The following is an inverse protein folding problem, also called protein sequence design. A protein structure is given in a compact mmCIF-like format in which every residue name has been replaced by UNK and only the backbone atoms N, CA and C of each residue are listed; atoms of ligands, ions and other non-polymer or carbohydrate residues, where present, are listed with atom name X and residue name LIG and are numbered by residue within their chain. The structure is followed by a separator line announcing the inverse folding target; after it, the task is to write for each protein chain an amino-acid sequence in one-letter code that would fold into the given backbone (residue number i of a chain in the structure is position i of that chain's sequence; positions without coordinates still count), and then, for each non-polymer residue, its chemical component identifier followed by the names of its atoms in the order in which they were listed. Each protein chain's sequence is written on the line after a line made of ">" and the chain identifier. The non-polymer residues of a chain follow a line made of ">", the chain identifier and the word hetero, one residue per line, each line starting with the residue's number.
data_IF_083826823963
#
_entry.id   IF_083826823963
#
_cell.length_a   1.000
_cell.length_b   1.000
_cell.length_c   1.000
_cell.angle_alpha   90.00
_cell.angle_beta   90.00
_cell.angle_gamma   90.00
#
_symmetry.space_group_name_H-M   'P 1'
#
loop_
_entity.id
_entity.type
_entity.pdbx_description
1 polymer ?
#
# COMPACT_ATOMS: atom_id res chain seq x y z
N UNK A 1 31.29 -11.72 -39.85
CA UNK A 1 29.84 -11.52 -39.13
C UNK A 1 30.25 -9.78 -39.35
N UNK A 2 29.30 -8.98 -40.04
CA UNK A 2 29.21 -7.49 -40.09
C UNK A 2 28.13 -6.76 -38.71
N UNK A 3 29.08 -6.40 -37.76
CA UNK A 3 27.83 -5.69 -37.16
C UNK A 3 27.63 -4.81 -37.58
N UNK A 4 26.16 -4.49 -37.66
CA UNK A 4 25.13 -3.31 -38.21
C UNK A 4 25.18 -2.36 -37.11
N UNK A 5 26.07 -1.49 -37.71
CA UNK A 5 25.78 0.03 -36.87
C UNK A 5 24.64 0.51 -37.20
N UNK A 6 23.80 0.64 -35.77
CA UNK A 6 22.49 0.72 -35.73
C UNK A 6 22.73 2.77 -35.82
N UNK A 7 22.03 3.12 -36.85
CA UNK A 7 21.45 4.60 -36.46
C UNK A 7 21.39 5.56 -35.49
N UNK A 8 21.81 6.28 -35.39
CA UNK A 8 21.79 7.26 -34.04
C UNK A 8 19.92 7.44 -33.86
N UNK A 9 19.25 7.54 -34.47
CA UNK A 9 17.77 7.49 -34.83
C UNK A 9 17.19 6.36 -34.56
N UNK A 10 17.89 5.32 -34.64
CA UNK A 10 17.37 3.96 -34.59
C UNK A 10 17.81 3.63 -32.86
N UNK A 11 18.76 4.44 -32.96
CA UNK A 11 18.91 4.04 -31.08
C UNK A 11 18.00 4.95 -30.21
N UNK A 12 17.65 6.13 -30.86
CA UNK A 12 16.64 7.30 -30.01
C UNK A 12 15.38 6.45 -29.88
N UNK A 13 15.00 6.02 -31.02
CA UNK A 13 13.57 5.28 -31.09
C UNK A 13 13.57 3.72 -30.45
N UNK A 14 14.62 3.59 -30.10
CA UNK A 14 14.97 1.95 -29.11
C UNK A 14 14.89 2.52 -27.96
N UNK A 15 15.65 3.55 -27.31
CA UNK A 15 15.56 4.24 -26.27
C UNK A 15 14.11 4.55 -25.78
N UNK A 16 13.51 5.19 -26.38
CA UNK A 16 11.94 5.88 -26.37
C UNK A 16 10.93 4.70 -26.14
N UNK A 17 11.44 3.61 -26.56
CA UNK A 17 10.30 2.27 -26.95
C UNK A 17 10.47 1.58 -25.82
N UNK A 18 11.89 1.47 -25.20
CA UNK A 18 12.36 0.64 -23.61
C UNK A 18 12.08 2.21 -22.68
N UNK A 19 12.00 2.75 -22.94
CA UNK A 19 11.30 4.19 -21.46
C UNK A 19 9.63 3.76 -21.64
N UNK A 20 9.12 3.73 -22.47
CA UNK A 20 7.21 3.80 -22.96
C UNK A 20 7.36 2.20 -22.35
N UNK A 21 7.96 1.10 -22.31
CA UNK A 21 8.10 -0.50 -22.26
C UNK A 21 7.82 -0.01 -20.90
N UNK A 22 9.16 0.26 -20.15
CA UNK A 22 9.46 0.50 -18.45
C UNK A 22 8.42 1.37 -17.71
N UNK A 23 7.67 2.28 -18.49
CA UNK A 23 6.29 3.14 -17.87
C UNK A 23 5.40 2.03 -18.02
N UNK A 24 4.50 1.03 -18.98
CA UNK A 24 3.68 0.43 -18.86
C UNK A 24 3.90 -0.58 -18.35
N UNK A 25 5.08 -1.65 -17.89
CA UNK A 25 4.95 -2.64 -16.86
C UNK A 25 5.37 -2.17 -15.71
N UNK A 26 5.61 -0.96 -15.44
CA UNK A 26 5.47 0.04 -13.49
C UNK A 26 4.16 0.17 -13.63
N UNK A 27 2.98 0.34 -14.50
CA UNK A 27 1.93 0.88 -14.28
C UNK A 27 0.77 -0.73 -13.97
N UNK A 28 1.19 -1.82 -14.92
CA UNK A 28 0.57 -2.98 -14.63
C UNK A 28 0.79 -3.51 -13.22
N UNK A 29 -0.18 -3.66 -12.77
CA UNK A 29 -0.39 -4.90 -11.74
C UNK A 29 0.49 -3.82 -10.63
N UNK A 30 0.89 -2.73 -9.94
CA UNK A 30 1.08 -2.58 -9.13
C UNK A 30 -0.83 -1.72 -8.47
N UNK A 31 -2.08 -1.63 -9.35
CA UNK A 31 -2.87 -0.90 -9.43
C UNK A 31 -3.37 -2.42 -8.52
N UNK A 32 -3.72 -3.17 -9.37
CA UNK A 32 -4.27 -4.79 -8.69
C UNK A 32 -3.71 -4.59 -7.06
N UNK A 33 -2.54 -4.29 -6.87
CA UNK A 33 -2.30 -4.59 -5.54
C UNK A 33 -2.75 -3.63 -4.48
N UNK A 34 -2.56 -2.58 -4.99
CA UNK A 34 -3.35 -1.12 -4.10
C UNK A 34 -4.52 -1.80 -3.66
N UNK A 35 -5.61 -1.97 -5.01
CA UNK A 35 -6.81 -2.27 -4.87
C UNK A 35 -7.07 -3.60 -3.68
N UNK A 36 -5.84 -4.81 -3.84
CA UNK A 36 -6.58 -5.44 -2.93
C UNK A 36 -6.31 -5.45 -1.61
N UNK A 37 -4.93 -4.44 -1.20
CA UNK A 37 -4.99 -4.39 -0.04
C UNK A 37 -5.58 -3.48 0.93
N UNK A 38 -6.49 -2.47 -0.30
CA UNK A 38 -6.79 -1.06 0.48
C UNK A 38 -8.54 -1.75 0.49
N UNK A 39 -9.32 -2.48 -0.27
CA UNK A 39 -10.34 -3.03 -0.23
C UNK A 39 -10.30 -4.43 1.26
N UNK A 40 -8.92 -5.19 0.72
CA UNK A 40 -9.05 -5.43 2.20
C UNK A 40 -9.49 -5.01 3.48
N UNK A 41 -8.54 -4.30 3.95
CA UNK A 41 -8.53 -3.38 5.48
C UNK A 41 -10.13 -2.47 5.05
N UNK A 42 -10.30 -1.43 3.99
CA UNK A 42 -11.39 -1.55 4.55
C UNK A 42 -12.63 -2.12 4.82
N UNK A 43 -12.94 -2.84 3.88
CA UNK A 43 -13.92 -4.14 4.53
C UNK A 43 -13.74 -4.73 5.78
N UNK A 44 -12.64 -5.15 6.04
CA UNK A 44 -11.99 -5.63 7.76
C UNK A 44 -12.42 -4.09 8.61
N UNK A 45 -11.97 -2.95 8.45
CA UNK A 45 -12.22 -1.66 9.32
C UNK A 45 -13.56 -1.37 9.24
N UNK A 46 -14.39 -1.79 8.18
CA UNK A 46 -15.93 -1.84 8.28
C UNK A 46 -16.45 -2.52 8.99
N UNK A 47 -16.27 -3.84 9.12
CA UNK A 47 -16.94 -5.09 9.70
C UNK A 47 -16.43 -5.24 11.46
N UNK A 48 -15.22 -4.52 11.54
CA UNK A 48 -15.27 -4.14 13.19
C UNK A 48 -15.74 -3.41 13.98
N UNK A 49 -16.47 -1.65 13.09
CA UNK A 49 -16.71 -0.89 13.50
C UNK A 49 -18.34 -1.17 14.06
N UNK A 50 -18.83 -2.59 12.60
CA UNK A 50 -20.53 -2.91 13.02
C UNK A 50 -20.31 -3.48 14.29
N UNK A 51 -19.70 -4.34 14.58
CA UNK A 51 -19.26 -5.58 15.25
C UNK A 51 -19.13 -4.84 16.48
N UNK A 52 -18.30 -3.48 16.83
CA UNK A 52 -17.84 -2.99 18.13
C UNK A 52 -19.63 -2.18 18.37
N UNK A 53 -20.13 -1.61 17.54
CA UNK A 53 -21.19 -0.88 17.47
C UNK A 53 -22.45 -1.89 17.91
N UNK A 54 -22.86 -3.14 17.60
CA UNK A 54 -23.77 -3.66 17.81
C UNK A 54 -23.85 -4.86 18.89
N UNK A 55 -22.12 -4.77 19.46
CA UNK A 55 -21.71 -5.91 20.38
C UNK A 55 -21.28 -5.15 21.87
N UNK A 56 -20.45 -4.34 21.38
CA UNK A 56 -20.29 -3.08 22.11
C UNK A 56 -18.36 -4.22 23.27
N UNK A 57 -18.06 -5.26 22.34
CA UNK A 57 -17.82 -6.46 22.75
C UNK A 57 -15.90 -5.64 21.98
N UNK A 58 -15.13 -5.73 23.05
CA UNK A 58 -13.55 -4.71 21.92
C UNK A 58 -12.65 -6.07 21.87
N UNK A 59 -13.01 -7.30 22.01
CA UNK A 59 -12.66 -8.34 20.78
C UNK A 59 -12.55 -8.65 19.52
N UNK A 60 -13.51 -8.24 18.72
CA UNK A 60 -13.86 -7.64 17.71
C UNK A 60 -12.54 -7.15 17.32
N UNK A 61 -11.92 -6.29 17.94
CA UNK A 61 -10.73 -5.77 16.98
C UNK A 61 -9.59 -6.65 16.82
N UNK A 62 -9.75 -7.84 17.55
CA UNK A 62 -8.69 -9.19 17.06
C UNK A 62 -9.25 -9.10 15.05
N UNK A 63 -10.09 -9.16 14.88
CA UNK A 63 -10.26 -9.45 13.39
C UNK A 63 -9.44 -8.31 12.30
N UNK A 64 -8.83 -6.82 13.02
CA UNK A 64 -7.75 -6.48 12.53
C UNK A 64 -6.36 -7.52 11.87
N UNK A 65 -5.79 -8.39 12.28
CA UNK A 65 -5.18 -9.15 12.54
C UNK A 65 -5.26 -9.96 10.63
N UNK A 66 -6.62 -10.47 10.85
CA UNK A 66 -6.86 -11.16 9.33
C UNK A 66 -6.52 -10.11 8.14
N UNK A 67 -5.96 -8.57 8.35
CA UNK A 67 -5.45 -7.82 6.97
C UNK A 67 -4.43 -7.99 6.76
N UNK A 68 -3.46 -8.37 7.71
CA UNK A 68 -1.84 -8.75 7.33
C UNK A 68 -2.06 -10.20 6.92
N UNK A 69 -2.47 -11.44 7.95
CA UNK A 69 -2.82 -12.61 7.21
C UNK A 69 -3.22 -12.74 6.08
N UNK A 70 -4.27 -12.72 5.83
CA UNK A 70 -4.88 -12.26 4.06
C UNK A 70 -3.96 -12.00 3.42
N UNK A 71 -3.66 -10.20 3.93
CA UNK A 71 -2.76 -9.87 2.59
C UNK A 71 -1.71 -10.08 2.39
N UNK A 72 -0.80 -11.27 2.77
CA UNK A 72 0.12 -11.28 3.16
C UNK A 72 0.62 -13.25 2.32
N UNK A 73 -0.85 -13.45 2.79
CA UNK A 73 -1.12 -14.42 1.84
C UNK A 73 -1.52 -14.49 0.63
N UNK A 74 -2.17 -13.75 0.16
CA UNK A 74 -2.62 -13.71 -0.95
C UNK A 74 -1.27 -12.83 -2.19
N UNK A 75 -0.52 -11.82 -1.49
CA UNK A 75 0.52 -11.70 -1.82
C UNK A 75 1.82 -12.27 -2.30
N UNK A 76 1.71 -13.15 -1.70
CA UNK A 76 2.70 -14.51 -1.50
C UNK A 76 2.22 -15.49 -2.88
N UNK A 77 0.86 -15.58 -2.76
CA UNK A 77 0.48 -16.72 -3.78
C UNK A 77 0.71 -15.69 -5.16
N UNK A 78 0.42 -14.82 -5.42
CA UNK A 78 0.45 -14.03 -6.33
C UNK A 78 2.25 -13.49 -7.43
N UNK A 79 3.18 -13.27 -6.18
CA UNK A 79 4.31 -13.37 -6.46
C UNK A 79 4.81 -14.14 -6.79
N UNK A 80 4.85 -15.73 -5.99
CA UNK A 80 4.75 -17.12 -6.68
C UNK A 80 4.57 -17.37 -8.07
N UNK A 81 3.23 -17.17 -8.21
CA UNK A 81 2.76 -17.45 -9.57
C UNK A 81 3.66 -16.36 -10.99
N UNK A 82 3.59 -15.14 -10.53
CA UNK A 82 4.23 -14.48 -10.99
C UNK A 82 6.00 -15.01 -11.13
N UNK A 83 6.49 -15.04 -11.00
CA UNK A 83 8.01 -15.61 -10.73
C UNK A 83 7.72 -17.46 -11.89
N UNK A 84 6.79 -17.74 -11.69
CA UNK A 84 6.95 -18.92 -12.57
C UNK A 84 6.29 -19.16 -14.36
N UNK A 85 6.03 -17.68 -14.19
CA UNK A 85 5.24 -17.33 -15.60
C UNK A 85 6.36 -16.40 -16.47
N UNK A 86 7.34 -15.46 -16.03
CA UNK A 86 7.47 -14.50 -16.36
C UNK A 86 9.33 -14.12 -16.27
N UNK A 87 10.26 -14.39 -17.07
CA UNK A 87 11.63 -13.91 -16.84
C UNK A 87 11.38 -12.56 -17.40
N UNK A 88 10.54 -11.87 -16.73
CA UNK A 88 10.62 -10.47 -17.33
C UNK A 88 11.99 -9.56 -16.55
N UNK A 89 12.84 -8.91 -16.96
CA UNK A 89 14.03 -8.30 -16.33
C UNK A 89 13.15 -7.10 -15.31
N UNK A 90 13.27 -7.08 -14.51
CA UNK A 90 12.94 -5.88 -13.46
C UNK A 90 13.84 -4.70 -13.34
N UNK A 91 12.89 -3.57 -13.49
CA UNK A 91 13.51 -2.45 -13.82
C UNK A 91 13.78 -1.61 -12.33
N UNK A 92 14.73 -0.74 -11.90
CA UNK A 92 14.98 0.27 -11.11
C UNK A 92 13.95 0.80 -10.77
N UNK A 93 12.99 1.05 -10.96
CA UNK A 93 12.01 1.90 -10.50
C UNK A 93 10.80 0.22 -9.81
N UNK A 94 10.93 -0.64 -10.82
CA UNK A 94 10.18 -1.69 -9.53
C UNK A 94 10.62 -2.00 -8.80
N UNK A 95 11.78 -2.19 -8.94
CA UNK A 95 12.77 -3.22 -7.36
C UNK A 95 12.42 -2.22 -6.30
N UNK A 96 12.40 -0.36 -6.98
CA UNK A 96 12.42 1.02 -6.19
C UNK A 96 11.42 0.71 -5.08
N UNK A 97 10.58 0.23 -5.54
CA UNK A 97 9.22 0.37 -5.45
C UNK A 97 8.60 -0.90 -4.24
N UNK A 98 9.39 -2.31 -4.70
CA UNK A 98 9.12 -3.11 -4.19
C UNK A 98 9.59 -2.92 -2.46
N UNK A 99 10.80 -2.10 -2.95
CA UNK A 99 11.34 -2.55 -1.49
C UNK A 99 11.14 -0.96 -0.75
N UNK A 100 10.09 0.20 -1.11
CA UNK A 100 9.60 0.85 -0.24
C UNK A 100 8.70 0.24 0.41
N UNK A 101 7.35 -0.76 -0.42
CA UNK A 101 6.93 -1.56 -0.05
C UNK A 101 7.25 -2.71 1.21
N UNK A 102 8.39 -3.68 1.14
CA UNK A 102 8.74 -4.15 1.57
C UNK A 102 9.50 -3.50 3.42
N UNK A 103 10.08 -2.60 2.77
CA UNK A 103 10.27 -2.08 4.14
C UNK A 103 9.17 -1.15 5.32
N UNK A 104 7.94 -0.93 4.57
CA UNK A 104 6.67 -0.75 5.22
C UNK A 104 5.78 -1.54 6.07
N UNK A 105 6.01 -2.94 4.94
CA UNK A 105 5.48 -4.54 5.43
C UNK A 105 6.40 -4.85 6.70
N UNK A 106 7.98 -4.16 6.78
CA UNK A 106 8.65 -5.19 7.86
C UNK A 106 8.23 -4.23 8.91
N UNK A 107 8.47 -3.40 9.07
CA UNK A 107 7.93 -1.91 9.92
C UNK A 107 6.52 -2.88 10.58
N UNK A 108 5.56 -2.96 10.17
CA UNK A 108 4.29 -3.54 10.27
C UNK A 108 4.30 -5.01 11.48
N UNK A 109 5.04 -5.23 10.55
CA UNK A 109 5.78 -6.92 11.64
C UNK A 109 6.27 -7.01 12.42
N UNK A 110 7.55 -6.50 12.79
CA UNK A 110 8.22 -5.44 13.66
C UNK A 110 7.58 -5.27 14.85
N UNK A 111 6.26 -4.22 14.67
CA UNK A 111 5.61 -3.72 15.66
C UNK A 111 4.56 -4.99 16.17
N UNK A 112 4.45 -5.51 15.11
CA UNK A 112 3.13 -6.50 15.62
C UNK A 112 3.97 -7.74 16.34
N UNK A 113 5.10 -8.09 16.43
CA UNK A 113 5.73 -8.81 16.76
C UNK A 113 6.56 -7.89 18.16
N UNK A 114 6.58 -6.88 18.59
CA UNK A 114 6.90 -6.29 19.53
C UNK A 114 5.32 -6.62 20.50
N UNK A 115 4.35 -6.12 19.64
CA UNK A 115 2.91 -6.19 20.51
C UNK A 115 2.63 -7.45 20.73
N UNK A 116 3.00 -8.65 20.39
CA UNK A 116 2.90 -10.10 21.35
C UNK A 116 3.54 -10.66 21.96
N UNK A 117 5.49 -9.68 22.01
CA UNK A 117 6.19 -10.20 23.13
C UNK A 117 5.62 -9.47 24.58
N UNK A 118 4.82 -8.08 24.08
CA UNK A 118 4.17 -7.98 25.62
C UNK A 118 3.05 -8.07 25.81
N UNK A 119 2.41 -9.33 25.64
CA UNK A 119 1.48 -9.83 26.51
C UNK A 119 0.61 -9.22 27.57
N UNK A 120 -0.60 -9.07 27.11
CA UNK A 120 -1.57 -8.19 28.13
C UNK A 120 -1.87 -6.67 28.08
N UNK A 121 -1.39 -5.89 27.09
CA UNK A 121 -1.55 -4.30 27.25
C UNK A 121 -2.38 -4.53 26.00
N UNK A 122 -3.70 -4.19 25.69
CA UNK A 122 -4.82 -3.90 24.62
C UNK A 122 -4.14 -2.13 24.13
N UNK A 123 -3.30 -1.18 24.94
CA UNK A 123 -3.08 -0.17 24.29
C UNK A 123 -1.56 -0.43 23.41
N UNK A 124 -0.94 -1.58 23.17
CA UNK A 124 -0.01 -1.52 22.81
C UNK A 124 -0.80 -1.50 21.40
N UNK A 125 -1.45 -2.28 21.11
CA UNK A 125 -1.75 -2.08 19.87
C UNK A 125 -2.63 -0.78 18.81
N UNK A 126 -2.51 0.22 19.68
CA UNK A 126 -2.83 1.57 19.25
C UNK A 126 -2.25 1.77 18.06
N UNK A 127 -0.63 1.50 18.17
CA UNK A 127 0.58 1.77 17.29
C UNK A 127 0.12 1.66 16.22
N UNK A 128 -0.78 0.08 16.09
CA UNK A 128 -0.93 -0.61 14.68
C UNK A 128 -1.94 0.64 13.97
N UNK A 129 -2.83 1.39 14.61
CA UNK A 129 -3.90 2.37 13.33
C UNK A 129 -3.03 3.41 13.27
N UNK A 130 -2.09 3.87 14.25
CA UNK A 130 -1.39 4.63 14.04
C UNK A 130 -0.20 4.64 12.60
N UNK A 131 0.21 3.30 12.24
CA UNK A 131 0.94 3.11 11.31
C UNK A 131 0.09 2.95 9.67
N UNK A 132 -0.93 1.96 10.36
CA UNK A 132 -1.89 1.56 9.41
C UNK A 132 -2.57 3.05 8.57
N UNK A 133 -2.85 4.09 9.29
CA UNK A 133 -2.57 5.43 8.44
C UNK A 133 -1.39 5.94 7.92
N UNK A 134 -0.53 6.26 8.87
CA UNK A 134 0.87 7.35 8.09
C UNK A 134 1.51 6.45 7.07
N UNK A 135 2.19 5.21 7.50
CA UNK A 135 2.99 3.95 6.16
C UNK A 135 2.14 4.08 4.88
N UNK A 136 0.86 3.48 4.40
CA UNK A 136 -0.01 3.17 3.08
C UNK A 136 0.21 5.05 2.72
N UNK A 137 0.40 5.95 3.63
CA UNK A 137 0.49 7.12 2.84
C UNK A 137 1.96 7.55 2.11
N UNK A 138 2.38 7.55 3.35
CA UNK A 138 4.25 7.53 2.79
C UNK A 138 4.59 6.79 1.31
N UNK A 139 3.81 5.41 1.36
CA UNK A 139 4.12 4.45 0.50
C UNK A 139 3.51 4.74 -0.67
N UNK A 140 2.22 5.48 -0.89
CA UNK A 140 1.32 6.08 -2.14
C UNK A 140 2.18 6.89 -2.48
N UNK A 141 2.77 8.24 -1.84
CA UNK A 141 3.37 9.23 -1.69
C UNK A 141 4.51 9.10 -2.42
N UNK A 142 5.26 8.52 -1.96
CA UNK A 142 6.65 7.53 -2.47
C UNK A 142 6.09 6.87 -4.19
N UNK A 143 4.97 6.25 -4.32
CA UNK A 143 4.62 5.31 -5.23
C UNK A 143 4.64 6.46 -6.28
N UNK A 144 3.53 7.63 -5.92
CA UNK A 144 3.27 8.54 -7.00
C UNK A 144 4.75 9.23 -7.31
N UNK A 145 5.86 9.43 -6.50
CA UNK A 145 6.84 10.20 -6.75
C UNK A 145 7.84 9.32 -7.75
N UNK A 146 7.77 8.12 -8.30
CA UNK A 146 8.58 7.21 -8.60
C UNK A 146 7.61 7.10 -10.08
N UNK A 147 6.64 6.94 -9.66
CA UNK A 147 6.00 7.15 -11.06
C UNK A 147 5.88 8.35 -11.82
N UNK A 148 6.04 9.28 -11.31
CA UNK A 148 5.37 10.94 -12.01
C UNK A 148 4.57 11.13 -11.88
N UNK A 149 3.47 10.92 -11.17
CA UNK A 149 2.01 10.40 -10.65
C UNK A 149 1.52 12.01 -9.77
N UNK A 150 0.98 13.23 -10.04
CA UNK A 150 0.64 14.25 -9.28
C UNK A 150 -0.31 13.73 -8.45
N UNK A 151 -1.69 12.76 -9.07
CA UNK A 151 -2.38 12.38 -8.44
C UNK A 151 -2.47 11.58 -7.47
N UNK A 152 -1.47 10.14 -7.46
CA UNK A 152 -1.24 9.61 -6.78
C UNK A 152 -0.36 10.45 -5.43
N UNK A 153 0.62 11.19 -6.03
CA UNK A 153 1.16 12.17 -4.72
C UNK A 153 0.31 12.91 -3.87
N UNK A 154 -0.53 13.56 -4.33
CA UNK A 154 -1.46 14.07 -3.47
C UNK A 154 -2.36 13.12 -2.58
N UNK A 155 -3.21 12.06 -3.31
CA UNK A 155 -3.52 10.82 -2.03
C UNK A 155 -3.09 10.54 -1.07
N UNK A 156 -1.22 10.09 -1.17
CA UNK A 156 -0.24 10.33 -0.08
C UNK A 156 -0.33 11.17 0.74
N UNK A 157 -0.29 11.98 0.16
CA UNK A 157 -0.17 13.47 0.88
C UNK A 157 -1.28 13.48 2.01
N UNK A 158 -2.66 13.65 1.63
CA UNK A 158 -3.60 13.53 1.95
C UNK A 158 -3.82 12.17 3.62
N UNK A 159 -3.47 10.94 2.73
CA UNK A 159 -3.18 10.22 4.23
C UNK A 159 -2.13 10.28 5.49
N UNK A 160 -1.17 10.76 4.60
CA UNK A 160 -0.13 11.37 5.58
C UNK A 160 -0.79 12.59 6.81
N UNK A 161 -1.70 13.41 5.68
CA UNK A 161 -2.41 14.59 6.70
C UNK A 161 -3.18 14.23 7.82
N UNK A 162 -3.94 12.86 7.68
CA UNK A 162 -5.06 12.32 8.05
C UNK A 162 -4.65 11.51 9.33
N UNK A 163 -3.27 10.85 8.78
CA UNK A 163 -2.59 10.09 10.15
C UNK A 163 -1.91 11.21 10.94
N UNK A 164 -1.40 12.03 10.73
CA UNK A 164 -0.98 12.87 11.40
C UNK A 164 -1.90 13.82 12.78
N UNK A 165 -3.30 13.49 12.59
CA UNK A 165 -4.16 13.91 13.36
C UNK A 165 -4.36 12.63 14.24
N UNK A 166 -4.23 11.53 14.26
CA UNK A 166 -4.51 10.81 14.94
C UNK A 166 -3.31 10.71 15.80
N UNK A 167 -1.87 11.13 15.41
CA UNK A 167 -0.45 11.19 15.84
C UNK A 167 -0.71 12.45 17.31
N UNK A 168 -1.34 13.04 16.99
CA UNK A 168 -2.05 14.18 17.72
C UNK A 168 -2.49 13.73 19.01
N UNK A 169 -3.53 12.89 18.71
CA UNK A 169 -4.53 12.74 19.77
C UNK A 169 -4.07 11.81 20.60
N UNK A 170 -2.95 10.37 19.65
CA UNK A 170 -1.79 9.30 20.88
C UNK A 170 -1.73 10.18 21.45
N UNK A 171 -0.63 11.19 20.96
CA UNK A 171 0.82 12.08 22.07
C UNK A 171 -0.23 13.01 22.97
N UNK A 172 -1.46 13.48 22.68
CA UNK A 172 -2.13 14.40 23.65
C UNK A 172 -2.78 13.08 24.59
N UNK A 173 -2.44 11.87 24.76
CA UNK A 173 -3.19 10.96 25.97
C UNK A 173 -4.95 10.24 25.70
N UNK A 174 -4.99 10.85 24.29
CA UNK A 174 -6.17 10.09 23.83
C UNK A 174 -6.02 8.20 24.27
N UNK A 175 -6.33 7.29 25.20
CA UNK A 175 -5.54 6.69 24.99
C UNK A 175 -6.53 5.61 24.36
N UNK A 176 -7.60 5.46 23.90
CA UNK A 176 -8.47 4.50 23.59
C UNK A 176 -9.23 5.00 22.19
N UNK A 177 -9.02 4.19 21.10
CA UNK A 177 -9.12 4.44 20.04
C UNK A 177 -11.38 4.97 19.65
N UNK A 178 -11.45 5.86 19.45
CA UNK A 178 -12.46 6.12 19.25
C UNK A 178 -12.97 5.82 18.02
N UNK A 179 -14.47 5.44 18.01
CA UNK A 179 -15.22 5.02 16.34
C UNK A 179 -15.06 5.84 15.42
N UNK A 180 -14.77 7.02 15.68
CA UNK A 180 -14.92 8.07 14.91
C UNK A 180 -13.24 8.22 14.08
N UNK A 181 -11.98 7.94 14.91
CA UNK A 181 -11.12 7.19 14.53
C UNK A 181 -10.58 6.59 13.73
N UNK A 182 -11.46 4.72 14.12
CA UNK A 182 -11.55 3.92 13.11
C UNK A 182 -12.05 4.22 11.30
N UNK A 183 -13.48 5.62 11.46
CA UNK A 183 -13.88 5.55 10.69
C UNK A 183 -12.81 6.48 9.80
N UNK A 184 -11.83 7.58 10.34
CA UNK A 184 -10.86 7.92 9.67
C UNK A 184 -10.02 7.10 9.12
N UNK A 185 -9.98 5.94 9.71
CA UNK A 185 -8.56 5.08 9.62
C UNK A 185 -9.50 4.15 7.69
N UNK A 186 -10.56 3.86 8.08
CA UNK A 186 -11.36 3.53 6.51
C UNK A 186 -10.90 4.56 5.35
N UNK A 187 -11.27 5.85 5.94
CA UNK A 187 -11.39 6.85 4.66
C UNK A 187 -9.91 6.85 4.62
N UNK A 188 -9.01 6.79 5.16
CA UNK A 188 -7.68 6.85 4.83
C UNK A 188 -7.15 5.75 4.03
N UNK A 189 -7.93 4.95 4.04
CA UNK A 189 -7.65 3.28 3.22
C UNK A 189 -7.93 3.55 1.81
N UNK A 190 -9.19 4.15 1.35
CA UNK A 190 -10.11 4.99 0.21
C UNK A 190 -8.78 5.54 -0.06
N UNK A 191 -8.18 7.02 0.13
CA UNK A 191 -7.26 7.64 0.29
C UNK A 191 -6.57 7.42 -0.73
N UNK A 192 -5.47 6.20 0.29
CA UNK A 192 -4.12 6.23 0.34
C UNK A 192 -4.37 4.58 -0.82
N UNK A 193 -5.04 3.68 -1.26
CA UNK A 193 -5.18 2.51 -1.72
C UNK A 193 -6.21 2.35 -2.69
N UNK A 194 -7.57 2.95 -2.51
CA UNK A 194 -8.09 2.33 -3.12
C UNK A 194 -8.35 3.37 -4.61
N UNK A 195 -8.38 4.95 -4.69
CA UNK A 195 -7.90 6.17 -5.33
C UNK A 195 -6.96 5.53 -5.93
N UNK A 196 -5.40 5.71 -5.76
CA UNK A 196 -4.60 5.09 -6.34
C UNK A 196 -4.81 3.90 -7.25
N UNK A 197 -5.21 3.09 -6.52
CA UNK A 197 -5.21 1.48 -7.20
C UNK A 197 -6.08 1.85 -8.39
N UNK A 198 -7.58 2.19 -8.84
CA UNK A 198 -8.31 2.55 -9.55
C UNK A 198 -7.30 3.59 -10.68
N UNK A 199 -6.66 4.95 -10.38
CA UNK A 199 -5.82 5.76 -11.13
C UNK A 199 -4.88 4.65 -12.17
N UNK A 200 -3.94 4.04 -11.27
CA UNK A 200 -2.75 2.80 -11.81
C UNK A 200 -3.52 2.11 -12.93
N UNK A 201 -4.73 1.41 -12.24
CA UNK A 201 -5.34 0.06 -13.81
C UNK A 201 -6.14 1.07 -14.60
N UNK A 202 -6.67 2.35 -14.50
CA UNK A 202 -7.11 3.27 -15.49
C UNK A 202 -6.51 3.82 -16.39
N UNK A 203 -5.14 3.74 -16.06
CA UNK A 203 -3.69 4.43 -17.21
C UNK A 203 -3.02 3.28 -17.76
N UNK A 204 -3.18 2.49 -16.97
CA UNK A 204 -2.41 0.68 -17.40
C UNK A 204 -3.63 0.58 -19.10
N UNK A 205 -4.83 0.58 -18.68
CA UNK A 205 -5.50 0.32 -19.38
C UNK A 205 -5.51 1.73 -20.48
N UNK A 206 -5.50 2.51 -20.44
CA UNK A 206 -5.12 3.59 -21.68
C UNK A 206 -4.06 3.39 -22.84
N UNK A 207 -3.16 3.20 -21.77
CA UNK A 207 -1.89 2.71 -22.87
C UNK A 207 -1.47 1.43 -23.81
N UNK A 208 -2.85 0.56 -23.56
CA UNK A 208 -3.08 -0.51 -24.27
C UNK A 208 -3.90 -0.22 -25.26
#
# INVERSE_FOLDING_TARGET
>A
MEEKKISEQESLELITRMINQTKKDLSVGNGDSFLMWGYLSAAISLAVIVMLLATNDPRYAWLYMVIPIAGFTVSGIKTYKAKRKSHVASTYASNTLNNVWAIISAVFAAYAISCLLHFGEVRSWNGMFLLGMLLPGIGTYTTGVILKEKSIQMCGLLGVVIGTGLLRDFVCGEQVISIMQMGHMVLSFVITLIIPGHILNFKAKKQQ
#
